data_IF_479137714347
#
_entry.id   IF_479137714347
#
_cell.length_a   1.000
_cell.length_b   1.000
_cell.length_c   1.000
_cell.angle_alpha   90.00
_cell.angle_beta   90.00
_cell.angle_gamma   90.00
#
_symmetry.space_group_name_H-M   'P 1'
#
loop_
_entity.id
_entity.type
_entity.pdbx_description
1 polymer ?
#
# COMPACT_ATOMS: atom_id res chain seq x y z
N UNK A 1 26.38 -21.95 -13.95
CA UNK A 1 26.04 -20.51 -13.23
C UNK A 1 24.64 -20.61 -13.39
N UNK A 2 23.73 -21.02 -11.83
CA UNK A 2 22.77 -20.73 -11.78
C UNK A 2 22.01 -19.56 -11.99
N UNK A 3 21.35 -19.36 -12.83
CA UNK A 3 20.08 -18.06 -13.39
C UNK A 3 19.59 -17.95 -12.09
N UNK A 4 20.14 -16.34 -11.50
CA UNK A 4 18.83 -15.30 -10.84
C UNK A 4 17.58 -15.49 -11.52
N UNK A 5 17.23 -15.82 -10.46
CA UNK A 5 15.47 -15.33 -11.37
C UNK A 5 15.74 -13.94 -11.27
N UNK A 6 15.18 -13.41 -12.53
CA UNK A 6 15.06 -12.01 -13.17
C UNK A 6 13.70 -11.66 -12.36
N UNK A 7 13.51 -11.00 -11.64
CA UNK A 7 12.12 -10.14 -11.02
C UNK A 7 11.27 -9.49 -12.38
N UNK A 8 10.60 -10.47 -12.83
CA UNK A 8 9.84 -9.22 -13.58
C UNK A 8 9.42 -7.99 -13.45
N UNK A 9 9.68 -6.98 -13.32
CA UNK A 9 9.39 -5.50 -13.26
C UNK A 9 8.64 -5.27 -14.03
N UNK A 10 7.07 -5.30 -12.74
CA UNK A 10 5.83 -4.81 -13.89
C UNK A 10 5.88 -3.03 -13.26
N UNK A 11 5.78 -2.07 -14.79
CA UNK A 11 5.65 -0.74 -14.77
C UNK A 11 4.35 -0.66 -14.07
N UNK A 12 4.01 0.08 -13.13
CA UNK A 12 3.00 0.79 -12.78
C UNK A 12 2.78 2.28 -12.98
N UNK A 13 1.41 2.62 -13.53
CA UNK A 13 1.78 4.01 -13.77
C UNK A 13 0.56 4.77 -12.33
N UNK A 14 0.62 5.27 -12.02
CA UNK A 14 -0.38 6.13 -10.75
C UNK A 14 -0.20 7.48 -10.71
N UNK A 15 -1.50 8.08 -10.32
CA UNK A 15 -1.70 9.80 -10.10
C UNK A 15 -0.65 10.39 -9.72
N UNK A 16 0.29 11.54 -9.89
CA UNK A 16 1.05 11.95 -9.46
C UNK A 16 0.92 11.99 -8.19
N UNK A 17 0.34 12.90 -7.42
CA UNK A 17 -0.56 12.83 -5.87
C UNK A 17 -0.37 11.65 -5.07
N UNK A 18 -0.75 10.60 -5.34
CA UNK A 18 -0.56 9.32 -5.00
C UNK A 18 1.31 8.75 -4.80
N UNK A 19 1.67 9.20 -6.23
CA UNK A 19 2.97 8.80 -6.12
C UNK A 19 4.24 9.49 -5.25
N UNK A 20 4.05 11.10 -5.05
CA UNK A 20 4.25 11.64 -4.08
C UNK A 20 4.10 11.07 -2.61
N UNK A 21 3.02 10.72 -2.31
CA UNK A 21 3.12 9.65 -1.10
C UNK A 21 3.59 9.03 -0.88
N UNK A 22 3.63 7.97 -1.79
CA UNK A 22 4.56 6.80 -1.90
C UNK A 22 5.67 7.46 -1.83
N UNK A 23 6.13 8.15 -2.44
CA UNK A 23 7.53 8.36 -2.22
C UNK A 23 8.00 8.73 -0.94
N UNK A 24 7.17 9.70 -0.67
CA UNK A 24 7.42 10.35 0.77
C UNK A 24 7.36 8.85 2.21
N UNK A 25 6.02 8.10 2.00
CA UNK A 25 5.88 6.99 3.01
C UNK A 25 7.61 6.22 3.06
N UNK A 26 8.04 5.63 1.95
CA UNK A 26 9.08 4.75 1.34
C UNK A 26 10.36 5.88 2.51
N UNK A 27 10.71 6.68 2.24
CA UNK A 27 11.49 7.34 3.28
C UNK A 27 11.44 7.47 4.69
N UNK A 28 10.30 7.49 4.68
CA UNK A 28 10.47 7.22 6.08
C UNK A 28 10.01 5.90 6.91
N UNK A 29 9.61 4.92 5.96
CA UNK A 29 9.86 3.08 6.41
C UNK A 29 11.66 2.75 6.20
N UNK A 30 12.22 3.81 5.36
CA UNK A 30 13.74 3.15 4.76
C UNK A 30 13.35 2.23 3.79
N UNK A 31 12.23 1.98 3.04
CA UNK A 31 12.53 0.91 2.14
C UNK A 31 12.35 1.97 0.29
N UNK A 32 12.45 0.80 -0.38
CA UNK A 32 12.42 1.51 -1.86
C UNK A 32 10.92 1.62 -1.80
N UNK A 33 10.63 2.56 -3.27
CA UNK A 33 9.14 2.70 -3.06
C UNK A 33 8.49 1.57 -3.84
N UNK A 34 9.36 0.71 -4.68
CA UNK A 34 8.72 -0.69 -5.25
C UNK A 34 8.37 -1.82 -4.15
N UNK A 35 9.25 -1.29 -3.18
CA UNK A 35 8.93 -2.67 -1.86
C UNK A 35 7.91 -1.94 -0.67
N UNK A 36 7.92 -0.44 -0.79
CA UNK A 36 6.83 -0.01 0.12
C UNK A 36 5.60 -0.49 -0.40
N UNK A 37 5.65 -0.72 -2.00
CA UNK A 37 4.14 -0.51 -2.58
C UNK A 37 3.50 -1.66 -2.70
N UNK A 38 5.23 -3.28 -2.58
CA UNK A 38 4.46 -4.69 -2.39
C UNK A 38 3.75 -4.52 -0.82
N UNK A 39 4.74 -4.19 0.28
CA UNK A 39 4.17 -3.73 1.71
C UNK A 39 2.75 -3.49 1.66
N UNK A 40 2.48 -2.97 0.95
CA UNK A 40 1.10 -1.61 1.08
C UNK A 40 -0.24 -3.15 0.46
N UNK A 41 0.50 -3.26 -0.72
CA UNK A 41 -0.29 -4.85 -1.51
C UNK A 41 -0.46 -5.92 -0.12
N UNK A 42 0.94 -6.32 0.07
CA UNK A 42 0.88 -7.84 0.47
C UNK A 42 -0.34 -7.77 1.68
N UNK A 43 -0.08 -6.57 2.64
CA UNK A 43 -1.11 -6.35 3.85
C UNK A 43 -2.64 -6.51 3.40
N UNK A 44 -2.70 -5.66 2.64
CA UNK A 44 -4.19 -5.62 1.93
C UNK A 44 -4.51 -6.72 1.90
N UNK A 45 -4.11 -7.56 0.69
CA UNK A 45 -4.25 -9.28 0.85
C UNK A 45 -4.01 -10.18 1.70
N UNK A 46 -3.38 -9.89 2.87
CA UNK A 46 -3.34 -10.44 4.05
C UNK A 46 -4.51 -10.62 4.67
N UNK A 47 -5.07 -8.78 5.19
CA UNK A 47 -6.56 -8.90 5.33
C UNK A 47 -7.43 -9.30 4.55
N UNK A 48 -7.69 -9.33 3.30
CA UNK A 48 -8.79 -9.68 2.62
C UNK A 48 -8.60 -11.31 2.38
N UNK A 49 -7.55 -12.18 2.52
CA UNK A 49 -7.85 -13.58 3.23
C UNK A 49 -8.28 -13.89 4.93
N UNK A 50 -7.47 -12.76 5.77
CA UNK A 50 -7.88 -13.81 6.97
C UNK A 50 -9.42 -12.72 7.57
N UNK A 51 -10.04 -11.72 6.67
CA UNK A 51 -11.40 -11.42 7.36
C UNK A 51 -10.49 -10.25 8.87
N UNK A 52 -9.70 -9.68 8.50
CA UNK A 52 -9.24 -9.42 9.98
C UNK A 52 -7.96 -8.38 9.40
N UNK A 53 -8.13 -6.64 9.43
CA UNK A 53 -6.46 -6.28 9.27
C UNK A 53 -6.89 -4.96 8.38
N UNK A 54 -8.56 -4.59 7.86
CA UNK A 54 -9.07 -3.55 6.89
C UNK A 54 -8.70 -2.48 8.14
N UNK A 55 -9.21 -2.60 9.06
CA UNK A 55 -9.47 -1.55 9.83
C UNK A 55 -8.88 -0.79 11.16
N UNK A 56 -7.45 -1.25 11.12
CA UNK A 56 -6.15 -0.50 11.73
C UNK A 56 -5.67 0.05 10.79
N UNK A 57 -5.69 0.06 9.15
CA UNK A 57 -4.33 0.42 8.12
C UNK A 57 -5.48 1.35 7.43
N UNK A 58 -6.74 1.04 6.83
CA UNK A 58 -7.91 1.60 5.97
C UNK A 58 -8.33 2.90 6.76
N UNK A 59 -8.18 3.15 8.09
CA UNK A 59 -9.01 3.98 8.70
C UNK A 59 -8.06 4.50 9.75
N UNK A 60 -7.35 5.25 10.01
CA UNK A 60 -6.77 5.65 11.29
C UNK A 60 -7.16 6.27 12.00
N UNK A 61 -8.18 6.89 11.85
CA UNK A 61 -8.97 7.82 12.71
C UNK A 61 -10.26 7.04 13.35
N UNK A 62 -10.43 5.78 13.49
CA UNK A 62 -11.39 4.56 13.98
C UNK A 62 -13.01 5.09 13.42
N UNK A 63 -12.84 5.60 12.38
CA UNK A 63 -14.31 6.25 11.90
C UNK A 63 -14.65 5.43 11.54
N UNK A 64 -15.79 4.84 11.22
CA UNK A 64 -16.59 2.92 10.53
C UNK A 64 -16.24 3.97 8.65
N UNK A 65 -16.22 2.72 7.75
CA UNK A 65 -16.30 2.96 6.72
C UNK A 65 -17.51 3.74 6.21
N UNK A 66 -18.66 3.34 6.45
CA UNK A 66 -19.76 3.95 6.07
C UNK A 66 -20.39 5.62 6.40
N UNK A 67 -19.35 6.12 7.14
CA UNK A 67 -19.67 7.33 7.85
C UNK A 67 -18.91 8.05 6.10
N UNK A 68 -19.61 8.99 6.01
CA UNK A 68 -19.50 10.43 4.92
C UNK A 68 -18.34 10.97 5.96
N UNK A 69 -16.87 10.71 4.64
CA UNK A 69 -15.59 11.90 5.17
C UNK A 69 -15.67 13.28 4.81
N UNK A 70 -16.87 13.49 3.91
CA UNK A 70 -17.63 15.06 3.97
C UNK A 70 -19.09 15.41 4.32
N UNK A 71 -19.63 16.16 4.81
CA UNK A 71 -21.03 16.42 4.84
C UNK A 71 -21.53 17.05 3.18
N UNK A 72 -22.58 17.07 3.07
CA UNK A 72 -23.81 17.37 1.87
C UNK A 72 -23.66 18.56 2.04
#
# INVERSE_FOLDING_TARGET
MSQMPTEQATSVRIPFDLKQWLEARSIRNHRSMSKELVAILSVIREGEANGDGFEKLANPSGIPGDTPLFPA
#
